data_IF_778726785269
#
_entry.id   IF_778726785269
#
_cell.length_a   1.000
_cell.length_b   1.000
_cell.length_c   1.000
_cell.angle_alpha   90.00
_cell.angle_beta   90.00
_cell.angle_gamma   90.00
#
_symmetry.space_group_name_H-M   'P 1'
#
loop_
_entity.id
_entity.type
_entity.pdbx_description
1 polymer ?
#
# COMPACT_ATOMS: atom_id res chain seq x y z
N UNK A 1 -1.94 15.49 -1.25
CA UNK A 1 -1.17 14.51 -1.67
C UNK A 1 -2.13 13.90 -2.36
N UNK A 2 -1.23 13.53 -3.74
CA UNK A 2 -1.13 12.84 -5.04
C UNK A 2 -2.78 12.19 -5.63
N UNK A 3 -3.03 13.49 -6.48
CA UNK A 3 -3.78 13.31 -7.31
C UNK A 3 -3.74 11.72 -8.07
N UNK A 4 -2.15 11.47 -8.64
CA UNK A 4 -1.48 10.69 -8.98
C UNK A 4 -1.77 9.04 -8.05
N UNK A 5 -1.47 9.06 -6.79
CA UNK A 5 -1.62 7.82 -5.87
C UNK A 5 -3.22 7.86 -5.68
N UNK A 6 -4.14 8.85 -5.49
CA UNK A 6 -5.26 8.62 -5.45
C UNK A 6 -6.05 8.01 -7.12
N UNK A 7 -5.31 8.56 -8.00
CA UNK A 7 -6.01 8.19 -9.44
C UNK A 7 -6.07 6.79 -9.70
N UNK A 8 -4.76 6.10 -9.68
CA UNK A 8 -4.10 4.84 -9.49
C UNK A 8 -4.81 3.79 -8.68
N UNK A 9 -5.18 4.23 -7.70
CA UNK A 9 -6.13 3.43 -6.49
C UNK A 9 -7.62 3.15 -7.14
N UNK A 10 -8.23 4.20 -7.62
CA UNK A 10 -9.19 4.79 -7.93
C UNK A 10 -9.67 3.84 -9.21
N UNK A 11 -8.40 3.57 -10.20
CA UNK A 11 -8.96 2.71 -11.27
C UNK A 11 -9.00 1.58 -11.15
N UNK A 12 -8.73 0.75 -9.56
CA UNK A 12 -9.15 -1.15 -9.19
C UNK A 12 -9.83 -0.46 -8.30
N UNK A 13 -10.42 0.01 -7.76
CA UNK A 13 -11.90 0.55 -6.89
C UNK A 13 -12.86 0.41 -7.36
N UNK A 14 -13.09 1.35 -8.49
CA UNK A 14 -14.29 1.72 -9.58
C UNK A 14 -14.57 0.34 -10.09
N UNK A 15 -15.47 0.30 -9.58
CA UNK A 15 -16.33 -0.79 -10.51
C UNK A 15 -16.99 -0.89 -11.70
N UNK A 16 -17.06 0.70 -12.18
CA UNK A 16 -17.58 1.32 -13.47
C UNK A 16 -16.24 1.70 -14.39
N UNK A 17 -14.84 1.01 -13.68
CA UNK A 17 -13.89 1.70 -14.45
C UNK A 17 -13.96 1.13 -16.34
N UNK A 18 -13.94 1.78 -17.17
CA UNK A 18 -14.03 1.20 -18.48
C UNK A 18 -12.48 0.23 -18.70
N UNK A 19 -11.60 0.13 -17.88
CA UNK A 19 -10.50 -0.95 -18.37
C UNK A 19 -10.85 -2.06 -17.72
N UNK A 20 -11.77 -2.13 -16.76
CA UNK A 20 -12.16 -3.43 -16.27
C UNK A 20 -12.88 -4.50 -16.91
N UNK A 21 -12.33 -5.34 -17.55
CA UNK A 21 -12.99 -5.86 -18.49
C UNK A 21 -13.38 -7.02 -17.62
N UNK A 22 -13.20 -7.52 -16.40
CA UNK A 22 -14.36 -8.51 -15.76
C UNK A 22 -13.90 -8.05 -14.09
N UNK A 23 -14.69 -8.11 -13.90
CA UNK A 23 -14.93 -7.70 -11.90
C UNK A 23 -15.79 -9.38 -11.50
N UNK A 24 -15.05 -9.80 -10.42
CA UNK A 24 -16.38 -10.68 -9.41
C UNK A 24 -16.62 -9.48 -8.65
N UNK A 25 -18.24 -9.56 -8.73
CA UNK A 25 -18.68 -8.39 -7.73
C UNK A 25 -19.73 -9.26 -7.01
N UNK A 26 -19.42 -10.38 -6.70
CA UNK A 26 -20.19 -11.29 -5.84
C UNK A 26 -20.09 -10.99 -4.30
N UNK A 27 -20.93 -11.02 -3.40
CA UNK A 27 -21.05 -10.79 -1.81
C UNK A 27 -20.32 -11.75 -1.25
N UNK A 28 -20.66 -12.85 -1.67
CA UNK A 28 -20.72 -14.54 -0.81
C UNK A 28 -19.32 -14.52 -0.78
N UNK A 29 -18.64 -15.03 0.25
CA UNK A 29 -17.69 -14.71 0.19
C UNK A 29 -16.11 -14.40 -0.21
N UNK A 30 -16.71 -12.84 -0.22
CA UNK A 30 -15.12 -12.11 -0.07
C UNK A 30 -15.18 -11.20 0.89
N UNK A 31 -15.71 -11.34 1.90
CA UNK A 31 -15.16 -10.84 3.32
C UNK A 31 -14.28 -10.91 3.95
N UNK A 32 -13.95 -12.46 3.73
CA UNK A 32 -12.90 -13.00 4.77
C UNK A 32 -11.55 -12.74 3.86
N UNK A 33 -11.31 -13.06 2.60
CA UNK A 33 -10.05 -12.53 1.99
C UNK A 33 -9.72 -11.17 2.24
N UNK A 34 -10.99 -10.20 2.17
CA UNK A 34 -10.65 -8.92 2.15
C UNK A 34 -10.17 -8.47 3.86
N UNK A 35 -10.55 -8.83 4.53
CA UNK A 35 -10.76 -9.01 5.89
C UNK A 35 -9.13 -9.75 6.55
N UNK A 36 -8.88 -10.39 6.21
CA UNK A 36 -7.39 -10.86 6.11
C UNK A 36 -6.51 -10.13 5.20
N UNK A 37 -6.46 -9.32 4.32
CA UNK A 37 -5.76 -8.61 3.81
C UNK A 37 -5.70 -7.49 3.79
N UNK A 38 -6.44 -7.02 4.78
CA UNK A 38 -6.86 -5.53 5.35
C UNK A 38 -6.16 -5.51 6.32
N UNK A 39 -5.11 -3.75 6.27
CA UNK A 39 -4.49 -3.69 7.34
C UNK A 39 -5.43 -3.69 8.84
N UNK A 40 -4.72 -4.20 9.79
CA UNK A 40 -5.78 -4.15 11.30
C UNK A 40 -6.42 -2.32 11.53
N UNK A 41 -7.59 -2.52 11.72
CA UNK A 41 -7.72 -1.18 11.76
C UNK A 41 -7.97 -1.16 13.58
N UNK A 42 -7.32 0.16 14.38
CA UNK A 42 -7.25 0.36 15.23
C UNK A 42 -8.73 0.89 15.83
N UNK A 43 -9.25 1.21 15.13
CA UNK A 43 -10.86 1.91 15.58
C UNK A 43 -11.96 1.05 15.69
N UNK A 44 -12.06 0.47 14.67
CA UNK A 44 -12.98 -0.57 14.18
C UNK A 44 -12.97 -2.10 15.45
N UNK A 45 -12.18 -2.18 16.11
CA UNK A 45 -12.04 -3.37 17.56
C UNK A 45 -11.58 -4.90 16.62
N UNK A 46 -11.09 -4.62 15.56
CA UNK A 46 -10.46 -5.81 14.75
C UNK A 46 -10.99 -6.76 13.54
N UNK A 47 -12.02 -6.15 12.98
CA UNK A 47 -12.87 -6.61 11.72
C UNK A 47 -11.48 -6.71 10.70
N UNK A 48 -10.53 -6.59 10.44
CA UNK A 48 -9.37 -6.55 9.39
C UNK A 48 -7.98 -7.32 10.40
N UNK A 49 -7.39 -8.23 9.90
CA UNK A 49 -6.59 -9.33 10.29
C UNK A 49 -5.32 -9.16 10.36
N UNK A 50 -4.95 -8.30 9.23
CA UNK A 50 -3.63 -8.22 8.47
C UNK A 50 -2.87 -9.88 8.22
N UNK A 51 -3.47 -10.77 8.25
CA UNK A 51 -3.13 -11.64 8.23
C UNK A 51 -2.63 -12.41 6.67
N UNK A 52 -2.99 -12.04 5.75
CA UNK A 52 -2.59 -11.72 4.47
C UNK A 52 -1.47 -10.05 3.80
N UNK A 53 -0.02 -10.62 3.48
CA UNK A 53 0.72 -9.34 3.44
C UNK A 53 1.50 -9.89 1.75
N UNK A 54 1.86 -8.89 1.22
CA UNK A 54 2.99 -9.26 0.05
C UNK A 54 3.86 -9.52 0.33
N UNK A 55 4.33 -11.01 -0.55
CA UNK A 55 6.03 -10.94 -0.40
C UNK A 55 6.89 -10.28 -0.80
N UNK A 56 8.20 -10.24 0.01
CA UNK A 56 8.81 -9.04 -0.05
C UNK A 56 9.56 -9.09 -1.68
N UNK A 57 9.34 -10.37 -2.52
CA UNK A 57 9.72 -10.34 -3.99
C UNK A 57 8.78 -9.61 -4.95
N UNK A 58 7.16 -9.10 -4.16
CA UNK A 58 6.48 -8.46 -5.16
C UNK A 58 6.39 -6.93 -4.64
N UNK A 59 7.00 -6.35 -3.44
CA UNK A 59 7.53 -5.27 -2.83
C UNK A 59 8.87 -4.80 -3.73
N UNK A 60 9.60 -5.58 -4.23
CA UNK A 60 10.90 -5.24 -5.06
C UNK A 60 10.60 -5.05 -6.04
N UNK A 61 9.46 -5.74 -6.90
CA UNK A 61 9.02 -5.74 -8.34
C UNK A 61 8.78 -3.95 -8.45
N UNK A 62 8.49 -3.50 -7.54
CA UNK A 62 8.18 -2.19 -7.50
C UNK A 62 9.05 -0.95 -8.36
N UNK A 63 9.14 -0.07 -9.00
CA UNK A 63 10.30 0.87 -9.56
C UNK A 63 10.28 2.00 -8.47
N UNK A 64 11.70 2.20 -8.36
CA UNK A 64 11.95 3.72 -7.44
C UNK A 64 11.29 5.10 -8.16
N UNK A 65 11.40 6.05 -7.41
CA UNK A 65 11.13 7.09 -7.75
C UNK A 65 11.58 7.47 -9.08
N UNK A 66 13.04 7.06 -9.83
CA UNK A 66 13.58 7.34 -11.00
C UNK A 66 12.44 6.35 -12.19
N UNK A 67 12.32 5.52 -11.34
CA UNK A 67 11.77 5.14 -12.71
C UNK A 67 12.51 3.64 -13.11
N UNK A 68 13.36 3.63 -12.60
CA UNK A 68 14.30 2.34 -12.48
C UNK A 68 14.02 0.91 -11.72
N UNK A 69 14.16 -0.30 -11.88
CA UNK A 69 14.37 -1.53 -10.55
C UNK A 69 14.96 -1.01 -9.74
N UNK A 70 14.87 -1.73 -8.32
CA UNK A 70 16.07 -1.49 -7.01
C UNK A 70 17.02 -1.78 -7.22
N UNK A 71 16.99 -2.71 -7.89
CA UNK A 71 18.65 -3.32 -7.79
C UNK A 71 19.60 -2.91 -9.03
N UNK A 72 18.96 -1.91 -10.15
CA UNK A 72 19.30 -1.04 -10.91
C UNK A 72 19.54 0.55 -10.67
N UNK A 73 19.27 1.01 -9.68
CA UNK A 73 19.05 1.88 -9.45
C UNK A 73 20.52 2.54 -8.27
N UNK A 74 21.14 3.28 -9.04
CA UNK A 74 22.62 3.73 -8.10
C UNK A 74 21.92 5.05 -6.87
N UNK A 75 21.09 5.39 -6.80
CA UNK A 75 20.49 6.26 -5.85
C UNK A 75 19.89 5.28 -5.10
N UNK A 76 19.60 4.52 -5.15
CA UNK A 76 18.56 3.46 -4.09
C UNK A 76 19.31 3.28 -3.47
N UNK A 77 19.16 2.61 -1.98
CA UNK A 77 19.56 1.95 -1.07
C UNK A 77 19.77 0.31 -1.16
N UNK A 78 21.20 0.14 -0.99
CA UNK A 78 21.75 -1.37 -0.93
C UNK A 78 20.61 -2.47 -0.35
N UNK A 79 20.89 -3.79 -1.04
CA UNK A 79 20.42 -4.86 -0.19
C UNK A 79 20.71 -4.57 1.67
N UNK A 80 21.83 -4.50 1.54
CA UNK A 80 22.50 -4.37 3.24
C UNK A 80 21.78 -2.82 4.07
N UNK A 81 20.73 -1.92 2.88
CA UNK A 81 20.00 -0.84 3.77
C UNK A 81 18.87 -0.82 3.93
N UNK A 82 18.25 -2.01 3.08
CA UNK A 82 16.58 -1.93 3.05
C UNK A 82 16.22 -1.98 4.38
N UNK A 83 16.10 -2.76 5.01
CA UNK A 83 16.08 -2.96 6.63
C UNK A 83 16.33 -1.42 7.47
N UNK A 84 17.22 -1.27 7.12
CA UNK A 84 17.69 0.10 7.78
C UNK A 84 16.59 1.31 8.42
N UNK A 85 16.53 1.89 9.55
CA UNK A 85 15.14 3.08 9.76
C UNK A 85 15.82 3.99 8.95
N UNK A 86 14.61 4.55 8.09
CA UNK A 86 14.29 5.68 7.53
C UNK A 86 13.38 6.04 8.04
N UNK A 87 12.67 7.71 7.27
CA UNK A 87 11.87 8.30 7.31
C UNK A 87 10.92 8.55 6.13
N UNK A 88 9.58 8.26 6.85
CA UNK A 88 8.17 8.48 5.63
C UNK A 88 7.62 10.03 6.10
N UNK A 89 7.37 11.03 5.56
CA UNK A 89 6.47 12.68 6.12
C UNK A 89 7.21 12.49 7.64
N UNK A 90 7.83 12.03 8.64
CA UNK A 90 8.21 12.18 9.44
C UNK A 90 7.86 11.26 10.53
N UNK A 91 7.39 10.32 9.78
CA UNK A 91 7.61 8.91 10.43
C UNK A 91 8.31 7.63 10.13
N UNK A 92 8.79 7.23 11.29
CA UNK A 92 9.62 6.06 11.03
C UNK A 92 9.25 5.04 10.36
N UNK A 93 9.82 4.34 9.34
CA UNK A 93 9.82 3.38 8.37
C UNK A 93 10.89 2.38 8.22
N UNK A 94 11.39 1.22 7.34
CA UNK A 94 12.21 0.90 7.02
C UNK A 94 12.84 1.89 5.17
N UNK A 95 14.32 1.99 4.89
CA UNK A 95 14.42 2.19 3.63
C UNK A 95 14.35 1.53 2.34
N UNK A 96 13.80 0.40 2.35
CA UNK A 96 12.70 -0.40 1.69
C UNK A 96 11.28 0.45 0.78
N UNK A 97 10.83 0.87 1.87
CA UNK A 97 9.73 2.11 1.84
C UNK A 97 9.47 3.57 0.92
N UNK A 98 10.99 3.65 0.97
CA UNK A 98 11.29 5.18 0.56
C UNK A 98 11.68 5.06 -0.65
N UNK A 99 11.37 6.41 -1.30
CA UNK A 99 11.96 6.70 -2.89
C UNK A 99 11.51 5.87 -3.79
N UNK A 100 9.79 5.39 -3.46
CA UNK A 100 8.98 4.61 -4.79
C UNK A 100 8.45 5.28 -5.24
N UNK A 101 8.07 4.01 -6.94
CA UNK A 101 7.02 4.93 -7.50
C UNK A 101 5.54 5.22 -7.26
N UNK A 102 4.90 5.99 -7.41
CA UNK A 102 3.42 6.36 -6.71
C UNK A 102 2.72 5.45 -7.22
N UNK A 103 2.88 3.98 -7.80
CA UNK A 103 2.16 3.15 -7.55
C UNK A 103 2.41 2.02 -5.97
N UNK A 104 3.68 1.69 -5.61
CA UNK A 104 3.93 1.11 -4.66
C UNK A 104 3.11 2.18 -3.31
N UNK A 105 3.10 3.36 -3.25
CA UNK A 105 2.22 4.02 -2.06
C UNK A 105 0.66 3.97 -2.41
N UNK A 106 0.77 3.84 -3.41
CA UNK A 106 -0.90 3.14 -3.69
C UNK A 106 -1.41 1.86 -3.14
N UNK A 107 -0.42 0.72 -3.37
CA UNK A 107 -0.98 -0.62 -3.32
C UNK A 107 -0.88 -1.14 -2.42
N UNK A 108 0.42 -0.78 -2.03
CA UNK A 108 1.65 -1.52 -0.58
C UNK A 108 0.66 -0.63 0.37
N UNK A 109 0.50 -1.45 1.69
CA UNK A 109 0.57 -1.12 2.89
C UNK A 109 1.94 -1.50 3.82
N UNK A 110 2.40 -0.22 4.20
CA UNK A 110 3.94 -0.47 5.18
C UNK A 110 3.62 -0.09 6.34
N UNK A 111 4.33 -0.04 7.00
CA UNK A 111 4.81 0.42 8.33
C UNK A 111 4.76 2.07 8.62
N UNK A 112 3.64 2.50 9.13
CA UNK A 112 3.58 4.15 9.12
C UNK A 112 3.54 4.90 7.69
N UNK A 113 2.97 3.91 6.84
CA UNK A 113 2.63 4.43 5.68
C UNK A 113 0.98 5.21 6.18
N UNK A 114 0.80 6.03 4.95
CA UNK A 114 -0.50 6.56 4.57
C UNK A 114 -1.39 4.99 3.89
N UNK A 115 -2.04 4.98 4.69
CA UNK A 115 -3.46 4.25 4.05
C UNK A 115 -4.83 4.89 4.47
N UNK A 116 -5.81 5.04 3.08
CA UNK A 116 -7.02 5.94 3.39
C UNK A 116 -7.48 4.89 3.87
N UNK A 117 -8.41 4.89 5.21
CA UNK A 117 -9.74 4.36 5.93
C UNK A 117 -10.71 5.05 5.83
N UNK A 118 -12.14 5.04 5.38
CA UNK A 118 -13.05 5.95 5.18
C UNK A 118 -14.17 5.29 6.21
N UNK A 119 -14.53 6.04 7.54
CA UNK A 119 -15.50 6.25 8.02
C UNK A 119 -15.88 7.61 7.65
N UNK A 120 -17.72 7.73 8.28
CA UNK A 120 -18.39 8.58 8.01
C UNK A 120 -17.53 9.88 8.57
N UNK A 121 -17.09 10.94 7.51
CA UNK A 121 -16.34 12.23 8.12
C UNK A 121 -15.37 12.02 9.10
N UNK A 122 -14.08 10.87 9.12
CA UNK A 122 -12.95 10.75 9.54
C UNK A 122 -12.32 9.93 8.68
N UNK A 123 -11.05 10.76 8.25
CA UNK A 123 -9.95 10.34 7.31
C UNK A 123 -9.17 9.59 8.54
N UNK A 124 -8.95 8.35 8.36
CA UNK A 124 -7.67 7.74 9.70
C UNK A 124 -6.83 7.21 9.00
N UNK A 125 -5.68 8.16 9.26
CA UNK A 125 -3.89 7.55 9.15
C UNK A 125 -3.81 6.34 10.07
N UNK A 126 -3.58 5.08 9.31
CA UNK A 126 -2.85 4.21 10.40
C UNK A 126 -1.51 4.61 11.18
N UNK A 127 -1.61 5.29 11.80
CA UNK A 127 -0.50 6.05 12.69
C UNK A 127 -0.30 4.00 13.71
N UNK A 128 0.82 3.23 13.33
CA UNK A 128 1.38 2.46 14.23
C UNK A 128 0.40 0.82 13.47
N UNK A 129 1.23 0.38 13.27
CA UNK A 129 1.12 -0.93 12.30
C UNK A 129 2.13 -1.60 12.99
#
# INVERSE_FOLDING_TARGET
>A
KDLIQYALKMQIMDKKNMEVIWADTRTEGVYDPQNQSAPRDPVNGGNSWNGVGPTLDFVKVFYTENGLPIDEDPKYYTPDDYFKIGQYEGRTTCNLNLKREPRFYSWVSFHNGYFEMQREGVQCCLGNV
#
